data_IF_046655959810
#
_entry.id   IF_046655959810
#
_cell.length_a   1.000
_cell.length_b   1.000
_cell.length_c   1.000
_cell.angle_alpha   90.00
_cell.angle_beta   90.00
_cell.angle_gamma   90.00
#
_symmetry.space_group_name_H-M   'P 1'
#
loop_
_entity.id
_entity.type
_entity.pdbx_description
1 polymer ?
#
# COMPACT_ATOMS: atom_id res chain seq x y z
N UNK A 1 -23.73 24.63 9.91
CA UNK A 1 -22.94 24.02 8.21
C UNK A 1 -23.24 22.17 8.31
N UNK A 2 -24.01 22.16 7.49
CA UNK A 2 -24.35 20.62 7.18
C UNK A 2 -23.29 20.25 6.28
N UNK A 3 -22.71 18.67 7.19
CA UNK A 3 -21.90 17.84 6.45
C UNK A 3 -22.41 16.97 5.58
N UNK A 4 -21.89 17.37 4.27
CA UNK A 4 -22.70 16.59 3.19
C UNK A 4 -22.02 14.89 3.75
N UNK A 5 -22.81 13.82 4.27
CA UNK A 5 -22.29 13.00 4.47
C UNK A 5 -22.36 12.46 2.65
N UNK A 6 -20.96 11.49 2.99
CA UNK A 6 -20.59 11.11 1.37
C UNK A 6 -21.34 10.34 0.91
N UNK A 7 -22.86 10.16 0.46
CA UNK A 7 -23.37 9.23 0.00
C UNK A 7 -23.00 8.11 -0.65
N UNK A 8 -22.55 6.96 -0.60
CA UNK A 8 -22.37 6.07 -0.92
C UNK A 8 -23.46 5.25 -2.35
N UNK A 9 -24.32 5.45 -2.22
CA UNK A 9 -25.35 5.45 -3.05
C UNK A 9 -24.77 5.44 -4.26
N UNK A 10 -25.24 4.34 -4.91
CA UNK A 10 -24.60 4.27 -6.33
C UNK A 10 -25.07 5.01 -7.77
N UNK A 11 -24.80 6.19 -8.24
CA UNK A 11 -25.59 6.57 -9.42
C UNK A 11 -26.41 5.83 -10.09
N UNK A 12 -27.22 5.97 -11.16
CA UNK A 12 -27.98 5.26 -11.79
C UNK A 12 -26.63 4.62 -13.24
N UNK A 13 -25.46 5.31 -13.54
CA UNK A 13 -24.60 5.01 -14.07
C UNK A 13 -23.47 4.30 -13.51
N UNK A 14 -22.99 4.71 -12.44
CA UNK A 14 -22.32 3.61 -11.68
C UNK A 14 -23.10 1.68 -11.51
N UNK A 15 -24.40 2.05 -11.26
CA UNK A 15 -25.07 0.62 -11.56
C UNK A 15 -25.07 -0.06 -12.73
N UNK A 16 -25.43 0.71 -13.92
CA UNK A 16 -25.44 0.55 -15.46
C UNK A 16 -23.88 0.07 -16.12
N UNK A 17 -23.19 0.58 -15.45
CA UNK A 17 -21.72 -0.06 -15.84
C UNK A 17 -21.81 -1.16 -14.81
N UNK A 18 -21.48 -0.96 -13.58
CA UNK A 18 -21.18 -2.40 -12.99
C UNK A 18 -22.11 -3.86 -13.61
N UNK A 19 -23.45 -3.61 -13.88
CA UNK A 19 -24.25 -4.22 -14.22
C UNK A 19 -23.75 -5.30 -16.02
N UNK A 20 -23.50 -4.05 -16.87
CA UNK A 20 -22.79 -4.48 -17.76
C UNK A 20 -21.26 -5.25 -17.60
N UNK A 21 -20.70 -4.69 -16.56
CA UNK A 21 -18.86 -5.94 -16.05
C UNK A 21 -19.26 -6.92 -15.68
N UNK A 22 -20.61 -7.56 -15.04
CA UNK A 22 -20.62 -8.28 -14.46
C UNK A 22 -20.91 -9.61 -14.77
N UNK A 23 -20.61 -9.12 -16.50
CA UNK A 23 -21.21 -10.12 -17.45
C UNK A 23 -19.59 -10.58 -17.90
N UNK A 24 -19.03 -11.72 -17.84
CA UNK A 24 -17.74 -12.10 -18.31
C UNK A 24 -17.01 -11.99 -19.55
N UNK A 25 -18.13 -11.54 -20.67
CA UNK A 25 -17.68 -11.87 -21.70
C UNK A 25 -17.63 -9.85 -21.94
N UNK A 26 -18.31 -9.16 -21.36
CA UNK A 26 -18.64 -7.99 -21.91
C UNK A 26 -16.96 -7.09 -21.04
N UNK A 27 -16.53 -7.90 -20.35
CA UNK A 27 -15.81 -7.14 -19.00
C UNK A 27 -14.46 -7.54 -19.67
N UNK A 28 -14.29 -8.84 -20.36
CA UNK A 28 -13.37 -9.37 -21.15
C UNK A 28 -12.93 -8.59 -22.44
N UNK A 29 -13.82 -7.82 -23.28
CA UNK A 29 -14.04 -7.22 -24.42
C UNK A 29 -13.74 -5.88 -23.97
N UNK A 30 -14.19 -5.17 -22.75
CA UNK A 30 -13.50 -4.23 -21.92
C UNK A 30 -12.33 -4.23 -21.79
N UNK A 31 -11.81 -4.68 -21.44
CA UNK A 31 -10.46 -4.85 -20.83
C UNK A 31 -9.68 -4.97 -21.94
N UNK A 32 -10.49 -5.70 -23.35
CA UNK A 32 -9.11 -6.08 -24.32
C UNK A 32 -9.17 -4.69 -25.32
N UNK A 33 -10.27 -3.77 -25.27
CA UNK A 33 -10.07 -2.70 -26.20
C UNK A 33 -9.54 -1.22 -25.17
N UNK A 34 -9.92 -1.58 -23.80
CA UNK A 34 -9.50 -0.41 -22.96
C UNK A 34 -7.90 -0.37 -22.38
N UNK A 35 -7.80 -1.56 -21.58
CA UNK A 35 -6.64 -1.43 -20.80
C UNK A 35 -5.46 -1.58 -21.50
N UNK A 36 -4.15 -0.75 -21.23
CA UNK A 36 -3.21 -0.24 -22.11
C UNK A 36 -2.14 -1.74 -22.60
N UNK A 37 -1.93 -2.07 -23.41
CA UNK A 37 -1.41 -3.08 -24.18
C UNK A 37 -0.19 -3.79 -23.57
N UNK A 38 0.45 -2.49 -22.65
CA UNK A 38 1.54 -3.46 -21.70
C UNK A 38 1.31 -4.12 -20.53
N UNK A 39 -0.02 -3.67 -19.86
CA UNK A 39 -0.59 -4.83 -18.78
C UNK A 39 -1.54 -5.69 -19.01
N UNK A 40 -2.22 -5.38 -20.52
CA UNK A 40 -2.99 -6.39 -21.24
C UNK A 40 -1.69 -7.46 -21.77
N UNK A 41 -0.87 -7.47 -22.04
CA UNK A 41 0.03 -8.77 -22.18
C UNK A 41 0.30 -9.25 -21.28
N UNK A 42 -0.11 -9.18 -19.72
CA UNK A 42 0.92 -9.31 -18.33
C UNK A 42 -0.60 -10.49 -18.25
N UNK A 43 -1.92 -10.35 -18.68
CA UNK A 43 -3.21 -11.44 -18.22
C UNK A 43 -3.38 -11.85 -19.40
N UNK A 44 -4.12 -12.95 -18.51
CA UNK A 44 -4.87 -14.25 -19.21
C UNK A 44 -6.11 -13.41 -18.64
N UNK A 45 -6.54 -13.10 -20.01
CA UNK A 45 -7.95 -12.38 -20.01
C UNK A 45 -9.34 -13.19 -19.90
N UNK A 46 -9.25 -14.88 -20.53
CA UNK A 46 -10.05 -16.21 -20.38
C UNK A 46 -9.79 -16.37 -18.84
N UNK A 47 -9.22 -16.14 -17.91
CA UNK A 47 -9.65 -16.47 -16.66
C UNK A 47 -10.47 -14.85 -15.76
N UNK A 48 -10.69 -14.18 -16.50
CA UNK A 48 -11.21 -12.91 -15.83
C UNK A 48 -12.70 -13.40 -15.06
N UNK A 49 -12.25 -12.58 -13.56
CA UNK A 49 -13.91 -13.28 -12.62
C UNK A 49 -14.15 -12.23 -12.06
N UNK A 50 -15.34 -11.53 -11.49
CA UNK A 50 -15.98 -10.32 -11.33
C UNK A 50 -15.69 -10.46 -9.56
N UNK A 51 -14.72 -10.25 -8.66
CA UNK A 51 -15.00 -10.59 -7.41
C UNK A 51 -16.07 -9.50 -6.59
N UNK A 52 -16.59 -9.85 -5.97
CA UNK A 52 -18.06 -9.69 -4.94
C UNK A 52 -17.20 -7.87 -4.44
N UNK A 53 -18.48 -7.27 -4.21
CA UNK A 53 -17.75 -5.70 -4.09
C UNK A 53 -17.37 -5.42 -1.92
N UNK A 54 -17.64 -7.25 -1.30
CA UNK A 54 -16.93 -7.45 -0.19
C UNK A 54 -16.22 -7.69 -0.05
N UNK A 55 -15.06 -8.14 -1.39
CA UNK A 55 -13.59 -8.46 -1.40
C UNK A 55 -12.45 -7.73 0.03
N UNK A 56 -12.74 -6.33 -0.31
CA UNK A 56 -12.26 -5.08 0.14
C UNK A 56 -13.15 -4.77 1.50
N UNK A 57 -12.70 -4.49 1.96
CA UNK A 57 -12.83 -3.91 3.35
C UNK A 57 -14.03 -2.78 2.91
N UNK A 58 -15.27 -2.66 3.61
CA UNK A 58 -16.02 -1.67 3.75
C UNK A 58 -15.59 -0.25 3.74
N UNK A 59 -14.78 0.54 4.51
CA UNK A 59 -14.11 1.41 4.54
C UNK A 59 -13.49 1.82 2.94
N UNK A 60 -12.76 0.98 2.66
CA UNK A 60 -11.96 1.50 1.31
C UNK A 60 -12.65 1.43 0.09
N UNK A 61 -14.04 0.43 0.62
CA UNK A 61 -15.12 0.48 -0.83
C UNK A 61 -15.82 1.70 -0.91
N UNK A 62 -15.80 2.61 -1.16
CA UNK A 62 -16.27 4.16 -0.85
C UNK A 62 -16.77 4.21 -2.08
N UNK A 63 -16.86 3.46 -3.11
CA UNK A 63 -17.53 3.84 -4.40
C UNK A 63 -18.31 2.66 -4.61
N UNK A 64 -19.24 2.45 -5.55
CA UNK A 64 -20.07 1.39 -5.96
C UNK A 64 -19.36 1.62 -7.51
N UNK A 65 -18.51 2.46 -8.08
CA UNK A 65 -17.64 2.38 -9.23
C UNK A 65 -16.63 1.54 -8.93
N UNK A 66 -16.48 1.42 -7.61
CA UNK A 66 -15.32 0.15 -7.90
C UNK A 66 -15.19 -1.48 -8.42
N UNK A 67 -14.62 -1.76 -9.27
CA UNK A 67 -14.69 -2.82 -10.12
C UNK A 67 -13.63 -3.77 -9.66
N UNK A 68 -13.65 -4.96 -9.01
CA UNK A 68 -12.25 -5.39 -8.97
C UNK A 68 -12.15 -6.91 -9.83
N UNK A 69 -11.65 -7.28 -10.62
CA UNK A 69 -11.43 -8.73 -11.37
C UNK A 69 -10.47 -9.02 -10.92
N UNK A 70 -10.55 -10.65 -10.90
CA UNK A 70 -9.37 -11.51 -9.90
C UNK A 70 -8.88 -12.19 -11.82
N UNK A 71 -8.06 -12.89 -12.14
CA UNK A 71 -7.24 -12.82 -13.16
C UNK A 71 -6.02 -13.60 -13.11
N UNK A 72 -5.85 -14.62 -14.11
CA UNK A 72 -4.46 -14.86 -13.98
C UNK A 72 -3.53 -14.23 -14.85
N UNK A 73 -1.76 -14.06 -14.00
CA UNK A 73 -0.68 -13.36 -15.48
C UNK A 73 -0.89 -14.58 -16.50
N UNK A 74 0.06 -13.73 -17.16
CA UNK A 74 0.54 -15.09 -18.53
C UNK A 74 1.23 -16.72 -18.00
N UNK A 75 1.70 -15.95 -16.66
CA UNK A 75 2.58 -17.13 -16.12
C UNK A 75 2.09 -17.96 -15.54
N UNK A 76 0.72 -17.74 -14.73
CA UNK A 76 -0.32 -18.37 -14.58
C UNK A 76 -0.39 -17.56 -12.66
N UNK A 77 0.00 -16.75 -12.31
CA UNK A 77 0.21 -16.82 -11.19
C UNK A 77 -1.20 -15.60 -10.60
N UNK A 78 -1.53 -15.51 -9.96
CA UNK A 78 -2.94 -14.70 -9.63
C UNK A 78 -2.63 -12.94 -9.28
N UNK A 79 -3.83 -12.31 -9.93
CA UNK A 79 -3.44 -11.06 -10.04
C UNK A 79 -5.22 -10.55 -10.33
N UNK A 80 -5.32 -9.33 -10.44
CA UNK A 80 -6.37 -8.28 -10.25
C UNK A 80 -6.22 -7.07 -10.99
N UNK A 81 -7.46 -7.04 -11.48
CA UNK A 81 -7.61 -5.84 -12.28
C UNK A 81 -8.39 -4.59 -11.14
N UNK A 82 -8.31 -3.53 -11.10
CA UNK A 82 -9.21 -2.95 -10.25
C UNK A 82 -9.47 -1.68 -10.97
N UNK A 83 -10.71 -1.48 -11.74
CA UNK A 83 -10.77 -0.53 -12.23
C UNK A 83 -11.35 0.55 -11.57
N UNK A 84 -11.42 1.80 -11.25
CA UNK A 84 -12.57 3.04 -10.89
C UNK A 84 -12.76 3.63 -12.06
N UNK A 85 -14.57 3.75 -12.29
CA UNK A 85 -15.31 4.23 -13.38
C UNK A 85 -15.52 5.66 -12.90
N UNK A 86 -15.00 6.94 -13.33
CA UNK A 86 -15.37 8.04 -12.68
C UNK A 86 -15.42 9.22 -13.95
N UNK A 87 -16.97 9.91 -13.54
CA UNK A 87 -17.84 10.77 -14.51
C UNK A 87 -17.38 12.49 -13.92
N UNK A 88 -17.09 12.53 -13.10
CA UNK A 88 -17.02 13.74 -12.39
C UNK A 88 -15.71 14.50 -13.05
N UNK A 89 -15.50 15.80 -13.71
CA UNK A 89 -14.15 16.21 -13.34
C UNK A 89 -13.87 17.12 -12.86
N UNK A 90 -14.09 17.28 -11.28
CA UNK A 90 -13.90 17.61 -10.23
C UNK A 90 -12.48 17.62 -10.01
N UNK A 91 -11.50 18.45 -9.62
CA UNK A 91 -10.16 17.97 -9.11
C UNK A 91 -10.12 16.73 -8.21
N UNK A 92 -9.63 15.90 -7.82
CA UNK A 92 -9.34 14.83 -6.69
C UNK A 92 -8.16 14.80 -6.72
N UNK A 93 -7.06 15.63 -6.63
CA UNK A 93 -5.29 15.32 -6.02
C UNK A 93 -4.77 14.24 -5.57
N UNK A 94 -6.10 13.47 -5.04
CA UNK A 94 -5.85 12.24 -4.07
C UNK A 94 -5.94 11.03 -4.66
N UNK A 95 -6.51 11.00 -6.14
CA UNK A 95 -7.34 9.69 -6.49
C UNK A 95 -5.79 8.86 -6.70
N UNK A 96 -4.91 8.99 -7.05
CA UNK A 96 -4.07 7.87 -7.22
C UNK A 96 -3.34 7.32 -6.32
N UNK A 97 -3.42 8.02 -5.06
CA UNK A 97 -3.61 7.51 -3.60
C UNK A 97 -4.26 6.89 -3.26
N UNK A 98 -5.83 7.11 -3.30
CA UNK A 98 -6.90 6.65 -3.19
C UNK A 98 -6.69 4.94 -3.76
N UNK A 99 -6.03 5.01 -5.08
CA UNK A 99 -6.47 4.10 -5.73
C UNK A 99 -5.46 2.97 -5.48
N UNK A 100 -4.04 3.53 -5.01
CA UNK A 100 -2.90 2.90 -4.45
C UNK A 100 -3.42 1.91 -3.19
N UNK A 101 -4.47 3.14 -2.50
CA UNK A 101 -5.11 2.11 -0.88
C UNK A 101 -5.55 0.83 -0.89
N UNK A 102 -6.50 1.39 -2.32
CA UNK A 102 -7.38 0.09 -2.48
C UNK A 102 -6.81 -1.33 -3.01
N UNK A 103 -6.20 -0.91 -3.97
CA UNK A 103 -4.80 -2.15 -4.64
C UNK A 103 -4.51 -2.64 -3.00
N UNK A 104 -3.97 -1.97 -2.32
CA UNK A 104 -2.91 -2.55 -1.80
C UNK A 104 -3.94 -3.55 -0.53
N UNK A 105 -5.28 -2.75 -0.24
CA UNK A 105 -6.16 -3.47 0.39
C UNK A 105 -6.13 -5.40 0.02
N UNK A 106 -6.64 -5.31 -1.04
CA UNK A 106 -6.96 -5.95 -2.18
C UNK A 106 -5.45 -7.23 -2.04
N UNK A 107 -4.20 -6.41 -2.07
CA UNK A 107 -3.30 -7.65 -2.02
C UNK A 107 -3.02 -8.15 -0.56
N UNK A 108 -3.67 -7.11 0.39
CA UNK A 108 -3.55 -8.03 1.78
C UNK A 108 -4.47 -8.71 2.19
N UNK A 109 -5.86 -8.73 1.41
CA UNK A 109 -6.63 -9.38 1.50
C UNK A 109 -6.87 -10.87 0.93
N UNK A 110 -5.85 -10.71 -0.66
CA UNK A 110 -5.68 -11.90 -0.68
C UNK A 110 -4.26 -12.62 -0.33
N UNK A 111 -3.27 -12.27 -0.13
CA UNK A 111 -2.41 -12.57 1.03
C UNK A 111 -2.98 -13.70 2.09
N UNK A 112 -3.73 -13.20 2.69
CA UNK A 112 -4.13 -13.58 4.10
C UNK A 112 -4.93 -14.82 3.49
N UNK A 113 -5.13 -15.12 2.66
CA UNK A 113 -6.22 -15.92 1.44
C UNK A 113 -5.36 -17.04 1.30
N UNK A 114 -4.69 -17.03 0.84
CA UNK A 114 -3.33 -17.61 0.17
C UNK A 114 -1.48 -17.72 -0.14
N UNK A 115 -1.55 -16.27 1.08
CA UNK A 115 -0.23 -16.24 1.36
C UNK A 115 0.95 -16.06 0.59
N UNK A 116 0.43 -15.78 -0.64
CA UNK A 116 1.30 -14.76 -1.93
C UNK A 116 0.49 -13.95 -2.16
N UNK A 117 1.61 -12.69 -2.46
CA UNK A 117 1.31 -11.20 -2.85
C UNK A 117 0.81 -11.23 -4.28
N UNK A 118 -0.49 -10.92 -4.99
CA UNK A 118 -0.08 -10.64 -6.19
C UNK A 118 -0.02 -9.79 -6.69
N UNK A 119 -0.36 -9.28 -8.25
CA UNK A 119 -0.35 -8.07 -8.30
C UNK A 119 -1.65 -7.80 -9.16
N UNK A 120 -1.73 -6.31 -8.53
CA UNK A 120 -2.75 -5.33 -8.46
C UNK A 120 -2.77 -4.60 -10.02
N UNK A 121 -2.91 -4.65 -10.65
CA UNK A 121 -3.52 -3.20 -12.22
C UNK A 121 -4.72 -2.27 -11.68
N UNK A 122 -4.25 -1.05 -10.66
CA UNK A 122 -5.28 -0.22 -10.99
C UNK A 122 -5.74 1.01 -11.99
N UNK A 123 -6.99 0.92 -12.97
CA UNK A 123 -7.12 1.95 -14.14
C UNK A 123 -8.10 2.71 -13.69
N UNK A 124 -7.84 3.85 -13.93
CA UNK A 124 -8.78 4.89 -13.76
C UNK A 124 -9.29 5.08 -15.61
N UNK A 125 -10.85 4.97 -15.33
CA UNK A 125 -11.76 4.91 -16.32
C UNK A 125 -12.46 6.17 -16.38
N UNK A 126 -12.25 7.35 -17.03
CA UNK A 126 -12.79 8.64 -16.76
C UNK A 126 -13.63 9.20 -18.29
N UNK A 127 -15.36 9.32 -17.88
CA UNK A 127 -15.91 10.00 -18.90
C UNK A 127 -16.74 10.96 -18.57
N UNK A 128 -15.72 11.84 -18.03
CA UNK A 128 -16.33 13.41 -17.81
C UNK A 128 -16.45 14.07 -18.66
N UNK A 129 -16.95 15.48 -18.51
CA UNK A 129 -17.02 16.67 -19.47
C UNK A 129 -15.22 16.97 -19.90
N UNK A 130 -14.50 17.40 -18.57
CA UNK A 130 -13.89 18.06 -19.16
C UNK A 130 -12.87 16.91 -19.76
N UNK A 131 -11.97 17.58 -21.16
CA UNK A 131 -11.20 16.74 -21.40
C UNK A 131 -10.09 17.46 -22.35
N UNK A 132 -8.75 16.98 -22.24
CA UNK A 132 -8.58 15.53 -21.60
C UNK A 132 -8.74 15.53 -20.11
N UNK A 133 -8.39 14.08 -19.53
CA UNK A 133 -8.65 14.50 -17.85
C UNK A 133 -7.08 14.92 -17.35
N UNK A 134 -7.36 16.12 -16.44
CA UNK A 134 -6.18 16.94 -16.48
C UNK A 134 -5.76 16.71 -14.98
N UNK A 135 -5.51 15.61 -14.69
CA UNK A 135 -5.33 15.50 -13.15
C UNK A 135 -4.17 14.73 -13.36
N UNK A 136 -2.81 14.74 -12.87
CA UNK A 136 -1.73 13.67 -12.54
C UNK A 136 -2.11 12.13 -11.52
N UNK A 137 -2.36 10.99 -12.37
CA UNK A 137 -2.04 9.43 -11.96
C UNK A 137 -0.87 9.51 -11.38
N UNK A 138 -0.06 9.52 -11.04
CA UNK A 138 1.23 9.53 -9.95
C UNK A 138 0.88 9.95 -9.02
N UNK A 139 1.17 9.01 -8.22
CA UNK A 139 0.54 8.59 -6.42
C UNK A 139 1.55 9.89 -5.85
N UNK A 140 3.06 9.97 -6.47
CA UNK A 140 3.92 10.57 -5.66
C UNK A 140 3.43 12.32 -6.11
N UNK A 141 2.74 12.53 -6.59
CA UNK A 141 2.18 13.95 -7.03
C UNK A 141 1.19 14.08 -5.83
N UNK A 142 0.53 13.24 -5.28
CA UNK A 142 0.07 13.76 -4.24
C UNK A 142 0.61 14.51 -3.14
N UNK A 143 2.08 13.93 -2.82
CA UNK A 143 2.63 14.73 -1.96
C UNK A 143 3.11 16.43 -1.83
N UNK A 144 3.01 17.10 -0.85
CA UNK A 144 3.22 18.44 -0.99
C UNK A 144 5.18 18.65 -1.64
N UNK A 145 5.51 17.53 -1.23
CA UNK A 145 7.15 17.80 -2.04
C UNK A 145 7.20 16.01 -2.81
N UNK A 146 6.56 16.28 -4.09
CA UNK A 146 6.84 15.22 -4.71
C UNK A 146 8.36 14.23 -5.03
N UNK A 147 9.63 15.21 -5.19
CA UNK A 147 10.38 14.78 -5.43
C UNK A 147 11.71 13.82 -3.94
N UNK A 148 10.95 14.64 -2.93
CA UNK A 148 11.26 13.80 -1.65
C UNK A 148 10.52 12.37 -1.64
N UNK A 149 9.75 12.97 -1.97
CA UNK A 149 8.23 11.31 -1.45
C UNK A 149 8.93 10.32 -2.46
N UNK A 150 9.69 11.02 -4.13
CA UNK A 150 10.40 10.19 -4.64
C UNK A 150 11.98 9.04 -4.49
N UNK A 151 12.53 9.55 -3.39
CA UNK A 151 13.62 9.72 -2.97
C UNK A 151 12.92 8.63 -1.69
N UNK A 152 12.27 8.09 -1.61
CA UNK A 152 11.99 7.33 0.00
C UNK A 152 10.73 6.02 -1.10
N UNK A 153 9.96 6.35 -2.10
CA UNK A 153 9.01 5.50 -2.50
C UNK A 153 9.83 4.72 -3.44
N UNK A 154 10.70 5.07 -4.40
CA UNK A 154 11.38 4.71 -5.28
C UNK A 154 12.59 3.81 -5.54
N UNK A 155 12.55 3.41 -4.28
CA UNK A 155 14.04 3.03 -3.55
C UNK A 155 13.78 1.67 -2.99
N UNK A 156 14.61 0.84 -2.29
CA UNK A 156 14.29 0.22 -1.39
C UNK A 156 14.53 0.66 -0.10
N UNK A 157 13.47 0.29 0.87
CA UNK A 157 13.32 0.74 2.04
C UNK A 157 14.76 0.87 3.01
N UNK A 158 14.99 1.62 3.80
CA UNK A 158 16.45 1.63 4.61
C UNK A 158 16.28 0.48 5.14
N UNK A 159 17.44 0.13 5.78
CA UNK A 159 17.44 -1.25 6.79
C UNK A 159 18.55 -0.40 7.99
N UNK A 160 17.93 -0.77 9.13
CA UNK A 160 19.46 -0.33 10.26
C UNK A 160 19.48 -2.03 10.77
N UNK A 161 20.38 -2.10 10.54
CA UNK A 161 20.82 -3.98 11.08
C UNK A 161 21.82 -3.64 12.20
N UNK A 162 21.53 -3.85 13.68
CA UNK A 162 22.26 -3.29 14.69
C UNK A 162 23.14 -4.94 15.24
N UNK A 163 22.61 -6.00 14.21
CA UNK A 163 23.58 -7.45 14.11
C UNK A 163 25.05 -6.96 13.61
N UNK A 164 25.08 -6.00 12.69
CA UNK A 164 26.85 -5.94 11.98
C UNK A 164 27.41 -4.86 12.65
N UNK A 165 26.98 -4.01 13.69
CA UNK A 165 27.26 -3.28 14.19
C UNK A 165 28.62 -3.53 15.26
N UNK A 166 29.57 -2.92 15.48
CA UNK A 166 30.55 -3.80 16.53
C UNK A 166 30.47 -3.20 17.76
N UNK A 167 30.01 -3.97 18.97
CA UNK A 167 29.52 -3.61 20.11
C UNK A 167 30.70 -2.45 20.76
N UNK A 168 31.80 -2.24 19.96
CA UNK A 168 32.64 -1.29 21.00
C UNK A 168 32.42 -0.05 20.36
N UNK A 169 31.65 0.16 18.55
CA UNK A 169 31.52 1.08 18.26
C UNK A 169 29.79 1.88 18.36
N UNK A 170 28.99 0.58 19.17
CA UNK A 170 28.11 1.06 19.96
C UNK A 170 28.28 1.86 21.36
N UNK A 171 29.21 0.97 22.01
CA UNK A 171 29.37 1.88 23.20
C UNK A 171 30.03 3.53 23.13
N UNK A 172 30.45 4.30 21.47
CA UNK A 172 30.03 5.27 21.61
C UNK A 172 29.44 5.86 21.35
N UNK A 173 27.97 5.37 21.11
CA UNK A 173 26.73 5.92 20.89
C UNK A 173 26.30 6.70 22.13
N UNK A 174 26.53 6.61 23.29
CA UNK A 174 26.04 7.35 24.27
C UNK A 174 24.71 7.24 24.74
N UNK A 175 24.22 8.09 24.55
CA UNK A 175 22.46 7.54 24.80
C UNK A 175 21.88 6.74 24.23
N UNK A 176 21.60 6.30 22.84
CA UNK A 176 21.57 5.04 22.39
C UNK A 176 21.93 3.42 22.63
N UNK A 177 23.02 3.95 23.11
CA UNK A 177 24.42 2.35 23.52
C UNK A 177 23.64 1.20 24.24
N UNK A 178 23.12 1.74 25.44
CA UNK A 178 22.51 1.02 26.00
C UNK A 178 21.49 0.23 25.49
N UNK A 179 20.33 0.68 25.07
CA UNK A 179 19.10 -0.04 24.00
C UNK A 179 19.85 -0.44 22.86
N UNK A 180 20.70 -0.29 22.30
CA UNK A 180 21.07 -0.77 20.91
C UNK A 180 22.05 -1.95 21.28
N UNK A 181 22.67 -1.99 22.51
CA UNK A 181 23.27 -3.40 22.72
C UNK A 181 22.35 -4.31 23.50
N UNK A 182 21.31 -4.13 24.15
CA UNK A 182 19.89 -4.66 24.72
C UNK A 182 18.98 -5.57 23.38
N UNK A 183 18.58 -4.53 22.30
CA UNK A 183 18.37 -5.02 20.96
C UNK A 183 18.91 -6.21 20.29
N UNK A 184 20.52 -5.78 20.17
CA UNK A 184 21.51 -6.33 19.19
C UNK A 184 21.32 -7.62 20.10
N UNK A 185 21.58 -7.80 21.30
CA UNK A 185 21.67 -9.15 22.37
C UNK A 185 20.55 -10.15 22.87
N UNK A 186 19.76 -9.25 22.47
CA UNK A 186 18.30 -9.88 22.86
C UNK A 186 18.29 -11.38 23.77
N UNK A 187 18.45 -12.08 22.45
CA UNK A 187 18.26 -13.34 21.96
C UNK A 187 19.75 -14.40 22.05
N UNK A 188 20.47 -13.40 22.43
CA UNK A 188 21.63 -14.26 23.08
C UNK A 188 22.16 -15.14 24.23
N UNK A 189 23.15 -16.11 23.87
CA UNK A 189 23.66 -16.86 25.60
C UNK A 189 24.03 -15.91 25.94
N UNK A 190 24.65 -14.65 25.28
CA UNK A 190 25.80 -13.75 26.00
C UNK A 190 25.05 -12.66 26.68
N UNK A 191 23.78 -12.54 27.30
CA UNK A 191 23.42 -11.79 27.97
C UNK A 191 23.87 -11.63 29.31
N UNK A 192 24.60 -12.58 29.36
CA UNK A 192 25.79 -12.05 31.07
C UNK A 192 26.53 -11.45 30.85
N UNK A 193 27.14 -11.46 29.45
CA UNK A 193 28.65 -10.56 28.75
C UNK A 193 28.05 -8.96 29.02
N UNK A 194 26.56 -9.09 28.06
CA UNK A 194 25.91 -7.80 27.79
C UNK A 194 25.60 -7.04 29.28
N UNK A 195 25.56 -7.60 30.43
CA UNK A 195 25.16 -7.21 31.35
C UNK A 195 26.37 -6.55 32.16
N UNK A 196 27.24 -6.78 31.79
CA UNK A 196 28.70 -6.42 32.26
C UNK A 196 29.03 -5.60 31.56
N UNK A 197 28.54 -5.15 30.43
CA UNK A 197 29.03 -3.95 29.76
C UNK A 197 27.79 -2.62 29.78
N UNK A 198 27.25 -2.98 30.52
CA UNK A 198 25.78 -1.77 30.41
C UNK A 198 26.24 -0.94 31.70
N UNK A 199 26.81 -0.86 32.45
CA UNK A 199 27.12 0.00 33.38
C UNK A 199 27.97 1.12 32.86
N UNK A 200 28.95 0.56 31.94
CA UNK A 200 29.72 1.31 31.54
C UNK A 200 28.96 2.48 30.47
N UNK A 201 28.05 1.67 29.93
CA UNK A 201 27.05 2.90 28.71
C UNK A 201 26.32 3.80 29.77
N UNK A 202 25.39 2.83 30.80
CA UNK A 202 24.78 3.77 31.85
C UNK A 202 25.16 5.32 32.31
N UNK A 203 26.67 5.04 32.15
CA UNK A 203 27.38 6.15 33.46
C UNK A 203 27.18 7.31 32.12
N UNK A 204 26.96 7.04 31.30
CA UNK A 204 26.62 8.18 30.34
C UNK A 204 25.65 8.85 29.78
N UNK A 205 24.39 8.17 29.92
CA UNK A 205 23.14 8.46 29.88
C UNK A 205 22.29 9.10 31.02
N UNK A 206 22.24 10.40 30.96
CA UNK A 206 21.30 10.90 32.05
C UNK A 206 19.78 9.93 32.80
N UNK A 207 19.52 10.57 34.19
CA UNK A 207 18.91 9.47 34.98
C UNK A 207 17.41 9.80 34.07
N UNK A 208 17.22 10.62 33.68
CA UNK A 208 15.98 11.11 33.06
C UNK A 208 15.46 9.99 31.51
N UNK A 209 16.46 9.76 31.24
CA UNK A 209 16.80 9.07 29.83
C UNK A 209 17.08 8.11 29.90
N UNK A 210 17.27 7.27 30.83
CA UNK A 210 17.49 5.48 30.84
C UNK A 210 15.78 5.35 31.74
N UNK A 211 15.02 6.10 32.59
CA UNK A 211 13.83 6.13 32.82
C UNK A 211 12.99 6.30 31.61
N UNK A 212 13.03 6.71 30.97
CA UNK A 212 12.86 6.50 29.31
C UNK A 212 12.25 5.23 28.80
N UNK A 213 13.38 4.81 29.19
CA UNK A 213 13.80 3.91 28.60
C UNK A 213 13.63 2.73 29.12
N UNK A 214 13.80 2.47 30.01
CA UNK A 214 12.95 1.66 30.87
C UNK A 214 11.55 1.16 30.99
N UNK A 215 10.54 2.04 30.65
CA UNK A 215 9.18 2.14 30.56
C UNK A 215 8.82 1.57 29.06
N UNK A 216 9.73 2.08 28.18
CA UNK A 216 9.29 1.91 26.65
C UNK A 216 9.77 -0.08 26.43
N UNK A 217 10.81 -0.43 27.48
CA UNK A 217 11.08 -1.84 26.97
C UNK A 217 9.63 -2.28 28.14
#
# INVERSE_FOLDING_TARGET
VSKKKNTTTPTPHDAAFRSFLANPDVARDFLELHLPAEYRQLCDLSTLKLEPATFVEPDLHQYASDILWSVKTTGGEDGYVYTLIEHQSTENLYMPFRMLRYSVAAMQRHLEQHKTLPLVIPVLFYHGERSPYPYSMNWLDCFENPALAAKIYTKPFPLVDITVVDDNEIMNHRRMAALTLLMKHIRHRDMMELLDKLPQVMVEISDEQVRVXAHAA
#
